data_IF_098680728727
#
_entry.id   IF_098680728727
#
_cell.length_a   1.000
_cell.length_b   1.000
_cell.length_c   1.000
_cell.angle_alpha   90.00
_cell.angle_beta   90.00
_cell.angle_gamma   90.00
#
_symmetry.space_group_name_H-M   'P 1'
#
loop_
_entity.id
_entity.type
_entity.pdbx_description
1 polymer ?
#
# COMPACT_ATOMS: atom_id res chain seq x y z
N UNK A 1 7.29 33.13 -97.02
CA UNK A 1 7.38 33.77 -95.67
C UNK A 1 6.62 33.61 -94.26
N UNK A 2 7.66 32.89 -93.19
CA UNK A 2 7.28 32.65 -92.29
C UNK A 2 7.79 34.03 -91.24
N UNK A 3 7.20 34.16 -90.48
CA UNK A 3 6.88 35.53 -89.14
C UNK A 3 7.38 34.44 -88.26
N UNK A 4 8.09 34.33 -87.52
CA UNK A 4 8.39 33.49 -85.98
C UNK A 4 8.33 34.70 -84.98
N UNK A 5 7.25 34.55 -84.46
CA UNK A 5 6.70 35.21 -82.79
C UNK A 5 7.46 34.31 -81.55
N UNK A 6 8.33 34.88 -80.96
CA UNK A 6 8.93 34.58 -79.86
C UNK A 6 8.08 34.94 -78.92
N UNK A 7 7.36 33.95 -78.06
CA UNK A 7 6.76 34.06 -76.64
C UNK A 7 8.55 34.35 -75.63
N UNK A 8 8.32 35.63 -74.82
CA UNK A 8 8.52 35.74 -73.61
C UNK A 8 8.10 35.65 -72.57
N UNK A 9 8.50 34.41 -71.82
CA UNK A 9 7.97 33.83 -70.77
C UNK A 9 8.71 34.48 -69.43
N UNK A 10 7.84 35.28 -68.72
CA UNK A 10 7.96 35.85 -67.48
C UNK A 10 7.60 34.96 -66.66
N UNK A 11 9.18 34.34 -66.06
CA UNK A 11 8.98 33.45 -64.26
C UNK A 11 9.03 34.58 -63.20
N UNK A 12 7.63 34.02 -62.64
CA UNK A 12 7.09 34.96 -61.35
C UNK A 12 8.20 34.05 -60.40
N UNK A 13 8.70 34.60 -59.32
CA UNK A 13 9.54 33.99 -58.26
C UNK A 13 8.38 33.95 -57.01
N UNK A 14 7.54 33.43 -56.40
CA UNK A 14 7.30 33.45 -55.44
C UNK A 14 7.98 32.93 -53.95
N UNK A 15 8.38 34.01 -53.44
CA UNK A 15 8.88 33.98 -51.90
C UNK A 15 7.82 33.30 -50.80
N UNK A 16 8.04 32.00 -50.60
CA UNK A 16 7.31 31.72 -49.02
C UNK A 16 8.02 32.08 -48.05
N UNK A 17 7.80 33.07 -47.33
CA UNK A 17 8.14 33.43 -45.83
C UNK A 17 7.88 32.48 -44.99
N UNK A 18 8.50 31.00 -44.66
CA UNK A 18 7.98 30.58 -43.54
C UNK A 18 8.39 30.47 -42.23
N UNK A 19 6.80 31.27 -41.97
CA UNK A 19 7.17 32.12 -40.11
C UNK A 19 7.45 30.58 -39.45
N UNK A 20 8.45 30.57 -38.59
CA UNK A 20 8.39 29.95 -37.48
C UNK A 20 8.07 30.54 -36.32
N UNK A 21 6.74 29.86 -36.05
CA UNK A 21 5.96 29.73 -34.51
C UNK A 21 6.81 29.18 -33.50
N UNK A 22 7.73 30.00 -32.70
CA UNK A 22 8.05 29.68 -31.13
C UNK A 22 7.10 29.48 -30.31
N UNK A 23 6.58 28.14 -30.04
CA UNK A 23 5.86 28.09 -28.96
C UNK A 23 6.10 28.25 -27.90
N UNK A 24 5.75 29.19 -26.63
CA UNK A 24 6.15 29.39 -25.77
C UNK A 24 6.27 27.63 -24.83
N UNK A 25 7.10 27.08 -24.60
CA UNK A 25 7.85 26.00 -23.75
C UNK A 25 7.21 26.89 -22.40
N UNK A 26 6.20 26.15 -21.82
CA UNK A 26 5.40 26.59 -20.68
C UNK A 26 6.56 25.52 -19.59
N UNK A 27 7.21 26.68 -19.03
CA UNK A 27 8.27 25.75 -18.03
C UNK A 27 7.30 25.87 -16.84
N UNK A 28 6.72 24.00 -16.36
CA UNK A 28 6.23 23.66 -15.40
C UNK A 28 6.71 24.16 -14.19
N UNK A 29 6.32 24.74 -13.26
CA UNK A 29 6.65 25.52 -12.33
C UNK A 29 6.47 24.15 -11.23
N UNK A 30 7.50 24.00 -10.69
CA UNK A 30 7.77 22.28 -9.66
C UNK A 30 6.49 22.51 -8.89
N UNK A 31 5.43 22.06 -8.94
CA UNK A 31 4.26 22.05 -7.82
C UNK A 31 4.88 22.52 -6.13
N UNK A 32 4.64 23.01 -5.69
CA UNK A 32 4.40 23.75 -4.24
C UNK A 32 4.45 22.37 -3.60
N UNK A 33 5.34 21.10 -3.17
CA UNK A 33 4.95 19.88 -2.45
C UNK A 33 4.54 20.92 -0.73
N UNK A 34 3.47 20.36 -0.57
CA UNK A 34 2.55 20.87 0.26
C UNK A 34 3.41 20.52 1.51
N UNK A 35 3.49 22.00 2.58
CA UNK A 35 4.25 21.93 3.42
C UNK A 35 3.89 21.19 4.66
N UNK A 36 3.24 19.77 4.36
CA UNK A 36 2.80 18.90 5.50
C UNK A 36 4.27 18.00 5.22
N UNK A 37 4.82 17.77 6.52
CA UNK A 37 5.53 16.93 6.88
C UNK A 37 5.56 15.38 6.20
N UNK A 38 6.72 15.07 5.50
CA UNK A 38 6.63 14.10 4.22
C UNK A 38 5.82 12.82 4.99
N UNK A 39 5.31 11.55 4.41
CA UNK A 39 4.87 10.27 4.74
C UNK A 39 6.55 9.27 4.62
N UNK A 40 6.33 8.33 5.41
CA UNK A 40 7.50 7.43 5.57
C UNK A 40 7.22 6.41 5.75
N UNK A 41 7.92 5.14 4.92
CA UNK A 41 7.45 3.76 5.29
C UNK A 41 8.23 3.55 6.93
N UNK A 42 7.59 3.17 7.30
CA UNK A 42 7.54 2.28 8.86
C UNK A 42 7.35 0.94 8.66
N UNK A 43 6.95 0.30 8.05
CA UNK A 43 6.81 -1.32 7.60
C UNK A 43 6.40 -1.31 6.07
N UNK A 44 7.30 -2.94 5.70
CA UNK A 44 6.68 -2.78 3.95
C UNK A 44 6.78 -4.66 3.98
N UNK A 45 5.88 -5.26 3.22
CA UNK A 45 6.09 -6.16 3.09
C UNK A 45 5.63 -6.47 1.58
N UNK A 46 6.64 -7.16 0.31
CA UNK A 46 6.45 -7.49 -1.00
C UNK A 46 5.37 -8.04 -1.15
N UNK A 47 4.85 -7.77 -2.47
CA UNK A 47 3.10 -8.58 -2.34
C UNK A 47 3.28 -9.65 -3.18
N UNK A 48 3.29 -10.76 -3.31
CA UNK A 48 3.69 -12.38 -3.73
C UNK A 48 1.79 -12.70 -4.76
N UNK A 49 2.21 -13.39 -5.68
CA UNK A 49 1.13 -14.06 -6.05
C UNK A 49 1.29 -15.46 -5.12
N UNK A 50 -0.65 -15.92 -4.94
CA UNK A 50 -1.10 -17.02 -4.31
C UNK A 50 -0.80 -18.10 -4.67
N UNK A 51 -0.05 -18.77 -3.49
CA UNK A 51 0.80 -19.89 -3.82
C UNK A 51 0.27 -20.83 -2.82
N UNK A 52 0.98 -22.41 -3.38
CA UNK A 52 1.00 -23.45 -2.27
C UNK A 52 1.85 -23.45 -1.00
N UNK A 53 1.31 -23.27 0.09
CA UNK A 53 1.52 -23.02 1.50
C UNK A 53 2.98 -24.18 1.75
N UNK A 54 3.83 -23.40 1.75
CA UNK A 54 5.02 -23.93 2.50
C UNK A 54 5.06 -24.30 4.37
N UNK A 55 4.19 -22.97 4.79
CA UNK A 55 3.57 -22.82 6.33
C UNK A 55 1.93 -22.36 5.51
N UNK A 56 1.31 -23.01 6.77
CA UNK A 56 -0.36 -22.90 6.85
C UNK A 56 -0.72 -21.63 6.64
N UNK A 57 -1.04 -20.80 5.42
CA UNK A 57 -1.69 -19.63 4.83
C UNK A 57 -3.19 -20.06 3.87
N UNK A 58 -3.96 -18.66 3.86
CA UNK A 58 -4.60 -18.62 3.27
C UNK A 58 -5.41 -18.55 1.58
N UNK A 59 -3.78 -17.84 1.37
CA UNK A 59 -3.98 -17.13 0.11
C UNK A 59 -4.43 -17.66 -1.40
N UNK A 60 -4.30 -19.15 -1.21
CA UNK A 60 -5.20 -19.56 -2.50
C UNK A 60 -6.53 -19.57 -1.93
N UNK A 61 -7.16 -19.51 -0.84
CA UNK A 61 -8.79 -19.69 -0.81
C UNK A 61 -9.32 -18.30 -0.79
N UNK A 62 -8.15 -17.76 -0.20
CA UNK A 62 -8.81 -16.22 0.11
C UNK A 62 -10.01 -15.81 1.00
N UNK A 63 -10.81 -14.99 1.30
CA UNK A 63 -11.84 -14.86 2.54
C UNK A 63 -13.03 -14.97 2.08
N UNK A 64 -14.00 -14.80 2.69
CA UNK A 64 -15.14 -15.07 2.56
C UNK A 64 -15.91 -14.57 3.80
N UNK A 65 -16.46 -13.26 4.20
CA UNK A 65 -17.01 -13.03 5.19
C UNK A 65 -15.98 -12.94 6.94
N UNK A 66 -15.05 -12.86 6.56
CA UNK A 66 -13.55 -12.90 8.10
C UNK A 66 -13.08 -11.72 8.14
N UNK A 67 -12.87 -11.76 9.27
CA UNK A 67 -11.91 -10.41 10.10
C UNK A 67 -10.82 -10.91 10.02
N UNK A 68 -9.58 -10.37 9.54
CA UNK A 68 -8.03 -10.53 9.55
C UNK A 68 -7.28 -9.42 10.27
N UNK A 69 -6.69 -10.16 11.44
CA UNK A 69 -5.51 -9.19 12.36
C UNK A 69 -4.11 -9.55 12.01
N UNK A 70 -3.45 -8.82 11.39
CA UNK A 70 -2.00 -8.68 11.19
C UNK A 70 -1.14 -7.50 12.23
N UNK A 71 -0.10 -8.51 12.82
CA UNK A 71 0.39 -8.04 13.83
C UNK A 71 1.78 -7.60 12.54
N UNK A 72 2.44 -6.44 12.75
CA UNK A 72 3.06 -5.49 12.08
C UNK A 72 4.01 -4.83 13.53
N UNK A 73 5.41 -4.47 13.53
CA UNK A 73 6.61 -3.76 13.92
C UNK A 73 6.80 -2.95 13.06
N UNK A 74 6.52 -1.54 13.64
CA UNK A 74 7.27 -0.34 12.77
C UNK A 74 8.51 0.07 13.17
N UNK A 75 9.20 0.92 12.22
CA UNK A 75 10.67 0.84 12.50
C UNK A 75 10.63 2.74 13.03
N UNK A 76 9.40 3.17 12.23
CA UNK A 76 9.87 4.60 12.39
C UNK A 76 8.79 5.20 13.30
N UNK A 77 9.10 6.18 14.17
CA UNK A 77 8.21 7.38 14.55
C UNK A 77 7.14 7.83 14.09
N UNK A 78 5.77 8.33 14.65
CA UNK A 78 4.95 9.63 14.05
C UNK A 78 3.69 9.82 14.72
N UNK A 79 3.08 10.55 14.26
CA UNK A 79 1.66 11.43 15.09
C UNK A 79 0.40 10.82 14.24
N UNK A 80 0.61 10.14 13.11
CA UNK A 80 -0.21 9.90 12.24
C UNK A 80 0.19 8.63 11.44
N UNK A 81 -1.01 7.69 11.17
CA UNK A 81 -0.41 6.28 10.60
C UNK A 81 -1.43 6.34 9.41
N UNK A 82 -0.97 5.62 8.31
CA UNK A 82 -1.84 5.03 7.37
C UNK A 82 -0.94 3.53 6.78
N UNK A 83 -2.24 3.08 5.72
CA UNK A 83 -1.87 1.66 5.51
C UNK A 83 -1.45 1.78 3.82
N UNK A 84 -0.86 1.00 3.47
CA UNK A 84 -1.06 0.66 1.82
C UNK A 84 -1.79 -1.10 1.72
N UNK A 85 -2.87 -1.29 1.08
CA UNK A 85 -3.49 -2.23 0.76
C UNK A 85 -3.46 -2.84 -0.76
N UNK A 86 -2.80 -4.25 -1.38
CA UNK A 86 -2.25 -4.41 -2.94
C UNK A 86 -3.20 -5.72 -2.99
N UNK A 87 -4.16 -5.34 -4.25
CA UNK A 87 -4.55 -6.44 -4.52
C UNK A 87 -3.81 -6.68 -6.12
N UNK A 88 -2.25 -6.93 -6.11
CA UNK A 88 -1.82 -6.94 -7.31
C UNK A 88 -2.04 -8.31 -7.93
N UNK A 89 -2.03 -9.19 -6.91
CA UNK A 89 -2.33 -10.44 -7.95
C UNK A 89 -3.68 -10.99 -7.57
N UNK A 90 -4.58 -9.99 -7.21
CA UNK A 90 -5.90 -10.56 -7.26
C UNK A 90 -6.34 -10.36 -8.65
N UNK A 91 -6.96 -11.43 -8.88
CA UNK A 91 -8.21 -11.80 -10.32
C UNK A 91 -9.96 -11.06 -10.27
N UNK A 92 -10.20 -10.37 -9.35
CA UNK A 92 -11.42 -9.78 -8.92
C UNK A 92 -10.55 -8.46 -8.19
N UNK A 93 -12.26 -7.23 -8.41
CA UNK A 93 -12.09 -6.79 -7.33
C UNK A 93 -12.16 -6.78 -5.69
N UNK A 94 -11.31 -6.36 -4.84
CA UNK A 94 -11.33 -6.60 -3.36
C UNK A 94 -11.87 -5.51 -2.55
N UNK A 95 -12.90 -5.49 -1.92
CA UNK A 95 -13.85 -5.13 -1.07
C UNK A 95 -13.36 -5.00 0.46
N UNK A 96 -12.66 -4.36 0.47
CA UNK A 96 -12.65 -4.08 2.04
C UNK A 96 -13.59 -3.47 2.81
N UNK A 97 -14.55 -3.58 3.65
CA UNK A 97 -15.65 -3.39 3.80
C UNK A 97 -15.25 -2.50 5.23
N UNK A 98 -14.09 -2.41 5.92
CA UNK A 98 -13.84 -1.61 6.83
C UNK A 98 -12.31 -2.39 7.35
N UNK A 99 -11.60 -1.47 8.01
CA UNK A 99 -10.47 -1.51 8.57
C UNK A 99 -10.33 -0.91 9.67
N UNK A 100 -9.20 -1.14 10.58
CA UNK A 100 -9.01 -0.11 11.75
C UNK A 100 -7.08 -0.46 12.22
N UNK A 101 -6.64 -0.17 12.82
CA UNK A 101 -5.54 0.04 13.43
C UNK A 101 -5.68 -0.05 14.78
N UNK A 102 -4.67 -0.60 15.79
CA UNK A 102 -4.25 -0.83 17.34
C UNK A 102 -3.00 -0.84 17.42
N UNK A 103 -3.04 -0.37 18.65
CA UNK A 103 -1.59 -1.18 19.56
C UNK A 103 -2.14 -2.68 19.63
N UNK A 104 -1.03 -3.50 19.36
CA UNK A 104 -1.13 -4.78 19.82
C UNK A 104 -0.98 -4.99 21.02
N UNK A 105 -1.57 -5.98 21.78
CA UNK A 105 -1.46 -6.78 23.23
C UNK A 105 -1.21 -8.19 22.82
N UNK A 106 -1.26 -9.16 23.89
CA UNK A 106 -1.06 -10.26 23.44
C UNK A 106 -2.21 -11.71 22.58
N UNK A 107 -1.36 -11.97 21.93
CA UNK A 107 -1.70 -12.64 20.64
C UNK A 107 -2.40 -11.86 19.68
N UNK A 108 -3.93 -12.38 19.63
CA UNK A 108 -4.80 -11.35 18.81
C UNK A 108 -5.37 -10.60 19.34
N UNK A 109 -5.18 -10.47 20.52
CA UNK A 109 -5.74 -9.51 21.39
C UNK A 109 -5.62 -7.83 20.85
N UNK A 110 -5.69 -6.13 20.96
CA UNK A 110 -5.62 -5.40 20.96
C UNK A 110 -5.86 -4.45 22.04
N UNK A 111 -4.76 -3.54 22.26
CA UNK A 111 -4.89 -2.87 23.80
C UNK A 111 -6.42 -2.10 23.66
N UNK A 112 -6.92 -1.36 24.50
CA UNK A 112 -8.60 -0.97 24.72
C UNK A 112 -7.86 0.42 24.89
N UNK A 113 -8.68 1.69 23.94
CA UNK A 113 -8.51 2.37 23.61
C UNK A 113 -7.64 3.04 22.63
N UNK A 114 -6.83 1.91 22.02
CA UNK A 114 -6.42 2.34 20.93
C UNK A 114 -6.77 1.89 19.11
N UNK A 115 -7.77 1.69 19.29
CA UNK A 115 -8.45 1.12 17.83
C UNK A 115 -8.95 2.73 17.37
N UNK A 116 -8.33 2.82 15.88
CA UNK A 116 -8.91 3.81 15.23
C UNK A 116 -9.02 3.27 13.80
N UNK A 117 -10.42 3.68 13.50
CA UNK A 117 -11.08 3.37 12.14
C UNK A 117 -10.17 4.13 11.20
N UNK A 118 -9.73 2.99 9.95
CA UNK A 118 -8.50 3.67 8.74
C UNK A 118 -9.97 4.08 8.03
N UNK A 119 -9.95 5.32 6.91
CA UNK A 119 -10.55 5.28 6.16
C UNK A 119 -9.99 5.49 4.63
N UNK A 120 -10.90 5.47 3.64
CA UNK A 120 -10.30 5.50 2.09
C UNK A 120 -11.21 6.68 1.31
N UNK A 121 -10.72 8.01 1.51
CA UNK A 121 -11.35 8.70 0.34
C UNK A 121 -12.37 9.49 1.13
N UNK A 122 -12.29 9.43 2.89
CA UNK A 122 -13.39 10.06 3.71
C UNK A 122 -14.61 8.62 3.85
N UNK A 123 -14.39 7.54 3.15
CA UNK A 123 -15.29 6.31 3.68
C UNK A 123 -14.71 5.48 4.58
N UNK A 124 -15.36 4.55 5.19
CA UNK A 124 -15.19 3.31 6.15
C UNK A 124 -15.01 2.04 4.96
N UNK A 125 -15.07 1.72 4.01
CA UNK A 125 -15.25 1.06 2.89
C UNK A 125 -14.66 1.18 1.75
N UNK A 126 -13.98 0.13 1.16
CA UNK A 126 -13.43 0.79 -0.19
C UNK A 126 -13.17 -0.23 -0.93
N UNK A 127 -12.79 -0.47 -2.56
CA UNK A 127 -13.00 -1.35 -3.54
C UNK A 127 -11.70 -1.33 -4.27
N UNK A 128 -10.56 -2.09 -3.93
CA UNK A 128 -8.89 -1.96 -4.48
C UNK A 128 -9.52 -2.92 -6.02
N UNK A 129 -9.07 -2.45 -6.94
CA UNK A 129 -9.49 -3.30 -8.40
C UNK A 129 -7.96 -4.67 -8.62
N UNK A 130 -8.36 -5.06 -9.06
CA UNK A 130 -7.37 -6.34 -9.55
C UNK A 130 -6.50 -5.41 -10.29
N UNK A 131 -5.07 -6.13 -9.72
CA UNK A 131 -3.44 -5.24 -9.98
C UNK A 131 -3.95 -4.68 -9.53
N UNK A 132 -3.87 -3.60 -8.81
CA UNK A 132 -4.14 -2.24 -7.90
C UNK A 132 -3.64 -1.99 -6.25
N UNK A 133 -3.04 -1.26 -6.13
CA UNK A 133 -3.05 -0.79 -4.73
C UNK A 133 -3.19 0.53 -4.40
N UNK A 134 -4.21 0.76 -3.22
CA UNK A 134 -4.61 1.57 -2.18
C UNK A 134 -3.72 2.24 -0.88
N UNK A 135 -4.05 3.59 -0.81
CA UNK A 135 -3.63 3.91 0.79
C UNK A 135 -4.92 4.45 1.24
N UNK A 136 -4.47 4.36 2.62
CA UNK A 136 -5.76 4.66 3.67
C UNK A 136 -5.25 5.85 3.58
N UNK A 137 -6.53 7.12 3.98
CA UNK A 137 -6.40 7.99 4.60
C UNK A 137 -5.54 8.38 6.06
N UNK A 138 -4.23 8.68 6.47
CA UNK A 138 -3.85 9.27 7.50
C UNK A 138 -4.89 9.72 8.75
N UNK A 139 -4.63 8.58 9.21
CA UNK A 139 -5.87 8.66 10.87
C UNK A 139 -4.62 9.29 12.07
N UNK A 140 -4.94 10.51 12.95
CA UNK A 140 -4.52 10.00 14.13
C UNK A 140 -4.07 9.24 14.78
N UNK A 141 -2.86 8.58 14.58
CA UNK A 141 -2.36 7.68 15.33
C UNK A 141 -1.00 7.77 15.92
N UNK A 142 -0.70 8.27 17.10
CA UNK A 142 0.79 8.48 17.19
C UNK A 142 1.76 7.15 17.92
N UNK A 143 2.78 7.10 17.26
CA UNK A 143 3.34 5.60 17.10
C UNK A 143 4.71 6.00 17.71
N UNK A 144 5.21 4.90 18.32
CA UNK A 144 6.39 5.05 18.53
C UNK A 144 7.62 4.09 17.24
N UNK A 145 8.54 4.53 17.32
CA UNK A 145 9.77 3.65 16.40
C UNK A 145 9.97 1.99 17.18
N UNK A 146 10.02 0.74 16.50
CA UNK A 146 9.80 -0.73 17.57
C UNK A 146 8.33 -0.18 17.99
N UNK A 147 7.27 -0.03 18.06
CA UNK A 147 5.92 -0.61 18.69
C UNK A 147 5.13 -1.38 17.33
N UNK A 148 4.56 -2.40 17.90
CA UNK A 148 3.71 -3.34 17.38
C UNK A 148 2.57 -3.08 17.57
N UNK A 149 2.51 -2.80 15.87
CA UNK A 149 0.44 -2.38 15.74
C UNK A 149 -0.08 -3.43 14.56
N UNK A 150 -1.62 -3.87 15.53
CA UNK A 150 -2.48 -4.45 15.12
C UNK A 150 -3.13 -3.69 13.57
N UNK A 151 -3.25 -4.24 12.04
CA UNK A 151 -3.89 -4.01 11.09
C UNK A 151 -5.33 -4.79 11.19
N UNK A 152 -6.12 -4.37 11.27
CA UNK A 152 -7.47 -5.12 11.19
C UNK A 152 -8.17 -5.09 9.55
N UNK A 153 -8.70 -6.02 9.19
CA UNK A 153 -9.22 -5.82 7.85
C UNK A 153 -10.42 -6.68 8.10
N UNK A 154 -11.48 -6.17 7.68
CA UNK A 154 -13.31 -7.22 7.48
C UNK A 154 -13.19 -7.19 6.05
N UNK A 155 -13.65 -8.66 5.79
CA UNK A 155 -13.84 -8.96 4.20
C UNK A 155 -14.89 -9.87 3.92
N UNK A 156 -15.94 -8.68 4.17
CA UNK A 156 -17.60 -9.23 3.88
C UNK A 156 -18.05 -10.59 3.03
N UNK A 157 -17.37 -9.92 2.54
CA UNK A 157 -17.80 -11.36 0.40
C UNK A 157 -16.55 -11.60 0.41
N UNK A 158 -16.71 -12.54 -0.32
CA UNK A 158 -15.91 -13.41 -1.33
C UNK A 158 -14.57 -12.40 -1.69
N UNK A 159 -13.29 -12.95 -1.71
CA UNK A 159 -12.20 -12.25 -2.30
C UNK A 159 -11.37 -13.07 -3.46
N UNK A 160 -11.63 -14.06 -3.27
CA UNK A 160 -10.79 -15.14 -4.57
C UNK A 160 -9.44 -15.36 -3.67
N UNK A 161 -8.21 -15.88 -4.80
CA UNK A 161 -7.15 -15.76 -4.17
C UNK A 161 -6.49 -14.58 -3.60
N UNK A 162 -6.02 -14.51 -2.27
CA UNK A 162 -5.51 -13.30 -1.28
C UNK A 162 -4.01 -13.13 -2.52
N UNK A 163 -4.03 -11.51 -2.18
CA UNK A 163 -1.99 -10.79 -2.99
C UNK A 163 -1.52 -10.97 -1.09
N UNK A 164 -0.45 -11.73 -1.06
CA UNK A 164 0.04 -12.45 0.54
C UNK A 164 1.51 -12.18 0.45
N UNK A 165 1.94 -12.17 1.38
CA UNK A 165 3.21 -11.74 1.95
C UNK A 165 3.77 -13.16 2.65
N UNK A 166 4.71 -14.67 2.10
CA UNK A 166 4.98 -15.57 3.26
C UNK A 166 6.09 -15.08 4.25
N UNK A 167 5.54 -15.78 5.34
CA UNK A 167 6.82 -15.32 6.55
C UNK A 167 7.39 -13.71 6.78
N UNK A 168 5.86 -13.37 7.58
CA UNK A 168 6.09 -11.69 7.62
C UNK A 168 6.71 -11.51 8.49
N UNK A 169 7.30 -12.40 9.09
CA UNK A 169 7.80 -12.42 10.74
C UNK A 169 7.01 -12.30 11.91
N UNK A 170 5.43 -11.98 11.38
CA UNK A 170 4.30 -11.73 12.56
C UNK A 170 3.75 -12.90 12.53
N UNK A 171 2.62 -13.19 13.12
CA UNK A 171 1.43 -13.82 13.73
C UNK A 171 0.17 -12.79 12.78
N UNK A 172 -0.66 -13.37 11.94
CA UNK A 172 -1.58 -13.35 11.26
C UNK A 172 -2.64 -13.98 11.79
N UNK A 173 -3.95 -13.46 12.35
CA UNK A 173 -5.19 -14.00 13.33
C UNK A 173 -6.48 -13.72 12.22
N UNK A 174 -7.04 -14.89 11.83
CA UNK A 174 -8.51 -15.10 11.05
C UNK A 174 -9.52 -15.20 11.95
N UNK A 175 -10.66 -14.79 12.23
CA UNK A 175 -12.34 -14.58 12.67
C UNK A 175 -13.63 -14.80 11.50
N UNK A 176 -14.45 -15.89 11.94
CA UNK A 176 -15.36 -15.69 10.71
C UNK A 176 -16.25 -14.51 11.47
N UNK A 177 -16.77 -13.61 10.53
CA UNK A 177 -17.33 -12.30 10.72
C UNK A 177 -16.91 -10.86 10.99
N UNK A 178 -18.27 -10.24 11.02
CA UNK A 178 -17.01 -8.70 11.88
C UNK A 178 -16.44 -8.61 13.10
N UNK A 179 -15.43 -8.51 13.24
CA UNK A 179 -14.70 -8.36 14.56
C UNK A 179 -13.59 -7.36 14.63
N UNK A 180 -13.88 -5.94 14.19
CA UNK A 180 -13.28 -5.04 13.75
C UNK A 180 -12.91 -4.30 15.02
N UNK A 181 -13.85 -4.15 15.96
CA UNK A 181 -14.06 -3.55 17.21
C UNK A 181 -13.79 -4.38 18.47
N UNK A 182 -13.55 -5.79 18.19
CA UNK A 182 -12.96 -6.41 19.14
C UNK A 182 -11.85 -6.33 20.01
N UNK A 183 -11.66 -6.12 21.37
CA UNK A 183 -10.70 -5.76 21.95
C UNK A 183 -9.87 -7.26 22.27
N UNK A 184 -10.46 -8.06 22.37
CA UNK A 184 -10.32 -9.31 22.73
C UNK A 184 -9.82 -10.55 21.84
N UNK A 185 -9.14 -11.02 21.57
CA UNK A 185 -8.04 -12.06 20.90
C UNK A 185 -8.83 -13.53 20.30
N UNK A 186 -10.01 -13.70 21.52
CA UNK A 186 -11.08 -15.19 21.91
C UNK A 186 -12.04 -15.25 20.50
N UNK A 187 -11.82 -14.38 19.46
CA UNK A 187 -12.69 -14.87 18.24
C UNK A 187 -11.90 -15.43 17.12
N UNK A 188 -10.42 -14.90 17.27
CA UNK A 188 -9.50 -15.30 16.02
C UNK A 188 -8.70 -16.45 16.55
N UNK A 189 -9.31 -17.36 16.24
CA UNK A 189 -8.81 -18.80 16.16
C UNK A 189 -7.80 -19.39 15.26
N UNK A 190 -8.15 -19.01 14.29
CA UNK A 190 -7.06 -19.03 13.13
C UNK A 190 -5.86 -18.44 12.78
N UNK A 191 -4.59 -19.29 12.52
CA UNK A 191 -3.10 -18.38 12.95
C UNK A 191 -2.38 -18.67 11.49
N UNK A 192 -1.32 -17.46 11.19
CA UNK A 192 -0.55 -18.07 9.97
C UNK A 192 0.45 -16.97 10.15
N UNK A 193 1.65 -17.14 9.90
CA UNK A 193 2.51 -16.31 9.72
C UNK A 193 3.07 -15.61 8.53
N UNK A 194 1.94 -15.32 8.14
CA UNK A 194 1.24 -14.52 6.33
C UNK A 194 0.92 -13.53 6.63
N UNK A 195 1.25 -12.94 5.81
CA UNK A 195 0.50 -11.54 5.34
C UNK A 195 -0.43 -11.28 4.66
N UNK A 196 -1.38 -10.71 4.58
CA UNK A 196 -2.55 -10.75 3.27
C UNK A 196 -3.41 -9.48 3.05
N UNK A 197 -3.17 -8.70 1.59
CA UNK A 197 -3.64 -7.66 1.30
C UNK A 197 -2.53 -6.21 1.69
N UNK A 198 -2.04 -6.52 2.97
CA UNK A 198 -1.34 -5.82 3.37
C UNK A 198 0.01 -5.45 3.27
N UNK A 199 0.14 -4.24 2.51
CA UNK A 199 1.52 -3.87 1.85
C UNK A 199 2.41 -2.82 2.71
N UNK A 200 1.67 -2.00 3.31
CA UNK A 200 2.98 -0.91 4.18
C UNK A 200 1.82 -0.24 5.02
N UNK A 201 2.76 0.10 6.16
CA UNK A 201 2.75 1.25 7.20
C UNK A 201 3.38 2.56 6.68
N UNK A 202 2.57 3.14 6.85
CA UNK A 202 3.79 4.57 6.53
C UNK A 202 3.10 5.33 7.76
N UNK A 203 4.10 6.67 8.23
CA UNK A 203 3.81 7.62 9.15
C UNK A 203 4.56 8.74 8.71
N UNK A 204 3.73 9.84 9.39
CA UNK A 204 4.08 11.03 9.32
C UNK A 204 3.98 11.89 10.64
N UNK A 205 4.53 12.76 10.45
CA UNK A 205 5.07 13.94 11.37
C UNK A 205 5.71 13.41 12.82
N UNK A 206 6.33 13.94 13.86
CA UNK A 206 7.56 13.62 14.87
C UNK A 206 8.76 14.08 14.69
N UNK A 207 9.61 14.32 15.47
CA UNK A 207 10.92 14.88 15.50
C UNK A 207 11.97 14.73 14.44
N UNK A 208 11.66 12.89 14.25
CA UNK A 208 12.88 12.21 13.72
C UNK A 208 12.61 12.52 11.88
N UNK A 209 11.48 13.02 11.47
CA UNK A 209 10.56 13.31 10.55
C UNK A 209 11.75 13.06 9.27
N UNK A 210 12.51 14.29 9.47
CA UNK A 210 13.80 14.39 8.82
C UNK A 210 14.60 13.60 8.53
N UNK A 211 14.96 12.33 8.73
CA UNK A 211 16.28 11.46 8.83
C UNK A 211 15.62 10.48 7.78
N UNK A 212 16.44 10.29 6.49
CA UNK A 212 16.52 9.45 5.95
C UNK A 212 17.32 8.30 5.79
N UNK A 213 17.45 7.86 7.24
CA UNK A 213 18.58 6.82 7.06
C UNK A 213 17.90 5.39 7.42
N UNK A 214 18.77 4.63 6.44
CA UNK A 214 17.89 3.05 6.07
C UNK A 214 19.09 2.23 6.01
N UNK A 215 18.88 0.97 6.20
CA UNK A 215 19.81 -0.08 5.26
C UNK A 215 19.06 -0.81 4.47
N UNK A 216 19.64 -1.38 3.16
CA UNK A 216 19.35 -2.18 2.61
C UNK A 216 20.05 -3.43 2.47
N UNK A 217 19.38 -4.87 2.98
CA UNK A 217 20.44 -6.20 3.00
C UNK A 217 19.81 -6.73 2.09
N UNK A 218 20.40 -7.87 1.28
CA UNK A 218 20.22 -8.66 -0.23
C UNK A 218 20.63 -9.85 0.71
N UNK A 219 20.05 -10.91 -0.08
CA UNK A 219 20.43 -12.24 0.28
C UNK A 219 19.21 -13.31 0.53
N UNK A 220 19.40 -14.41 1.14
CA UNK A 220 18.53 -15.21 1.04
C UNK A 220 17.49 -15.35 1.98
N UNK A 221 17.24 -16.20 2.14
CA UNK A 221 15.93 -17.24 3.75
C UNK A 221 16.92 -16.58 4.84
N UNK A 222 18.05 -16.91 4.96
CA UNK A 222 18.92 -16.43 6.35
C UNK A 222 18.79 -14.93 6.40
N UNK A 223 19.05 -14.17 5.28
CA UNK A 223 18.95 -12.56 5.39
C UNK A 223 17.82 -12.46 5.72
N UNK A 224 16.51 -13.09 5.14
CA UNK A 224 15.30 -12.64 5.63
C UNK A 224 14.65 -13.38 6.92
N UNK A 225 15.22 -14.21 7.72
CA UNK A 225 15.27 -14.39 8.86
C UNK A 225 14.09 -15.77 9.02
N UNK A 226 14.61 -16.44 7.64
CA UNK A 226 13.56 -17.73 7.73
C UNK A 226 14.24 -18.26 9.20
N UNK A 227 13.77 -19.07 10.08
CA UNK A 227 13.86 -19.72 10.87
C UNK A 227 14.50 -18.81 12.25
N UNK A 228 14.33 -17.76 12.51
CA UNK A 228 14.13 -17.11 13.03
C UNK A 228 13.38 -17.11 14.31
N UNK A 229 13.32 -17.28 16.02
CA UNK A 229 11.84 -17.19 16.96
C UNK A 229 11.07 -15.83 16.09
N UNK A 230 9.63 -16.52 15.71
CA UNK A 230 8.89 -15.31 15.98
C UNK A 230 8.43 -15.12 17.60
N UNK A 231 8.23 -13.99 18.10
CA UNK A 231 7.44 -13.56 18.72
C UNK A 231 6.37 -12.72 18.23
N UNK A 232 4.81 -13.41 18.80
CA UNK A 232 3.99 -13.33 17.72
C UNK A 232 3.60 -11.75 18.42
N UNK A 233 3.25 -11.51 20.07
CA UNK A 233 3.34 -10.25 20.29
C UNK A 233 4.48 -9.19 19.65
N UNK A 234 5.46 -9.50 19.70
CA UNK A 234 6.84 -8.41 19.17
C UNK A 234 7.67 -9.08 18.51
N UNK A 235 7.38 -9.23 17.08
CA UNK A 235 7.78 -9.60 15.86
C UNK A 235 9.52 -8.93 15.38
#
# INVERSE_FOLDING_TARGET
MRTTSTLRRTATALLTTAALALAPTALATPGHAGSGTPWRGAWAASPQAPAAPLAPNWSQRGFDNHTVRQVVRVTAAGTRARIELSNRYGTRPLRVTGATVARTAEGGAVRAGSVRTLRFDGRASTTIPAGGTLLSDGAPFPVKAFESLTVTLYLAGETGPATFHQFAGATAYRAEGDHRGDLSGSAFTDTSTTSYFLSGVEVTGGRDAARRDGIVAIGDSITHGVGSATDPDNP
#
